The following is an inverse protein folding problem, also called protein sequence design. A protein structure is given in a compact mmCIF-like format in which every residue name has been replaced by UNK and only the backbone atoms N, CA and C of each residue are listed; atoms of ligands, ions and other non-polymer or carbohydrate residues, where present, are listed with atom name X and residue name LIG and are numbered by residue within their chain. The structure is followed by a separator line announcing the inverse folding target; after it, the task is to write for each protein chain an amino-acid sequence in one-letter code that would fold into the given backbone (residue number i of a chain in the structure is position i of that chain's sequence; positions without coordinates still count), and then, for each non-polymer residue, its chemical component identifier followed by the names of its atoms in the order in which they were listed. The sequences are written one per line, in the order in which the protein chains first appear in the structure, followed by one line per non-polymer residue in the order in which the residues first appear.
data_IF_291093124034
#
_entry.id   IF_291093124034
#
_cell.length_a   1.000
_cell.length_b   1.000
_cell.length_c   1.000
_cell.angle_alpha   90.00
_cell.angle_beta   90.00
_cell.angle_gamma   90.00
#
_symmetry.space_group_name_H-M   'P 1'
#
loop_
_entity.id
_entity.type
_entity.pdbx_description
1 polymer ?
#
# COMPACT_ATOMS: atom_id res chain seq x y z
N UNK A 1 14.83 1.64 12.60
CA UNK A 1 14.34 2.61 11.91
C UNK A 1 15.02 3.48 11.88
N UNK A 2 15.77 3.83 12.12
CA UNK A 2 17.20 5.17 12.33
C UNK A 2 17.67 5.36 11.07
N UNK A 3 17.42 4.20 9.66
CA UNK A 3 17.60 5.23 8.09
C UNK A 3 16.84 5.74 7.50
N UNK A 4 17.33 6.67 6.75
CA UNK A 4 16.37 8.08 5.63
C UNK A 4 15.46 7.42 4.91
N UNK A 5 15.83 5.91 4.94
CA UNK A 5 15.26 5.50 3.51
C UNK A 5 13.80 4.68 4.39
N UNK A 6 13.90 3.97 5.70
CA UNK A 6 12.81 3.29 6.17
C UNK A 6 11.54 3.96 6.41
N UNK A 7 11.64 4.83 6.99
CA UNK A 7 10.00 5.63 7.28
C UNK A 7 9.56 6.17 6.25
N UNK A 8 9.98 6.88 5.07
CA UNK A 8 9.24 6.78 3.82
C UNK A 8 9.10 5.36 3.00
N UNK A 9 9.52 4.13 3.25
CA UNK A 9 9.05 3.04 2.71
C UNK A 9 8.33 2.26 3.50
N UNK A 10 7.98 2.13 5.44
CA UNK A 10 6.81 2.00 5.53
C UNK A 10 5.92 2.53 5.47
N UNK A 11 5.98 3.74 5.32
CA UNK A 11 4.91 4.82 4.95
C UNK A 11 3.82 4.47 3.80
N UNK A 12 4.88 4.16 2.75
CA UNK A 12 4.48 3.40 1.79
C UNK A 12 3.11 2.65 1.79
N UNK A 13 3.64 1.23 2.54
CA UNK A 13 2.91 0.05 2.98
C UNK A 13 1.27 0.48 2.48
N UNK A 14 0.90 1.71 3.70
CA UNK A 14 0.15 1.75 3.96
C UNK A 14 -0.96 2.63 3.02
N UNK A 15 -0.02 2.71 1.89
CA UNK A 15 -1.00 3.81 0.79
C UNK A 15 -1.39 2.40 -0.31
N UNK A 16 -0.42 1.83 -0.27
CA UNK A 16 -0.79 0.44 -0.95
C UNK A 16 -2.10 -0.45 -0.28
N UNK A 17 -1.86 -0.84 0.54
CA UNK A 17 -2.96 -0.84 1.53
C UNK A 17 -4.54 -0.66 1.25
N UNK A 18 -4.47 1.26 1.44
CA UNK A 18 -5.25 1.85 1.11
C UNK A 18 -5.82 1.69 -0.18
N UNK A 19 -5.42 1.46 -1.47
CA UNK A 19 -5.21 1.00 -2.34
C UNK A 19 -6.15 -0.16 -2.71
N UNK A 20 -5.54 -1.12 -2.72
CA UNK A 20 -5.99 -2.68 -2.73
C UNK A 20 -7.17 -2.86 -1.72
N UNK A 21 -6.99 -2.24 -0.94
CA UNK A 21 -8.69 -2.09 -0.05
C UNK A 21 -9.58 -1.82 0.21
N UNK A 22 -9.34 -0.47 -0.86
CA UNK A 22 -10.44 0.69 -1.14
C UNK A 22 -10.90 1.44 0.56
N UNK A 23 -9.72 1.28 1.35
CA UNK A 23 -10.35 2.20 2.90
C UNK A 23 -9.12 3.12 2.88
N UNK A 24 -10.20 4.16 3.57
CA UNK A 24 -9.18 5.15 3.81
C UNK A 24 -8.76 5.15 5.32
N UNK A 25 -7.36 5.73 5.62
CA UNK A 25 -6.11 5.72 6.56
C UNK A 25 -6.06 6.83 7.25
N UNK A 26 -6.07 7.51 8.46
CA UNK A 26 -5.96 7.80 9.72
C UNK A 26 -4.92 7.71 10.21
N UNK A 27 -3.33 7.43 10.29
CA UNK A 27 -2.40 7.30 10.89
C UNK A 27 -1.24 8.32 11.52
N UNK A 28 -0.83 7.89 12.87
CA UNK A 28 0.10 8.57 13.59
C UNK A 28 1.21 7.94 14.11
N UNK A 29 2.27 8.05 13.80
CA UNK A 29 3.65 7.60 14.10
C UNK A 29 4.28 8.49 14.56
N UNK A 30 5.34 8.16 16.34
CA UNK A 30 6.45 8.66 16.81
C UNK A 30 7.19 8.83 16.09
N UNK A 31 7.85 8.59 15.50
CA UNK A 31 8.97 8.74 14.68
C UNK A 31 9.41 8.19 13.42
N UNK A 32 8.03 8.43 12.54
CA UNK A 32 7.99 8.16 11.55
C UNK A 32 6.61 9.33 10.63
N UNK A 33 6.25 9.15 9.71
CA UNK A 33 5.67 9.63 8.53
C UNK A 33 3.63 9.35 9.15
N UNK A 34 3.41 10.63 9.64
CA UNK A 34 1.70 10.79 10.10
C UNK A 34 1.46 10.72 9.05
N UNK A 35 0.00 10.45 8.65
CA UNK A 35 -0.49 11.00 7.14
C UNK A 35 -2.16 10.15 6.95
N UNK A 36 -2.88 11.08 5.88
CA UNK A 36 -4.10 10.87 5.92
C UNK A 36 -4.07 10.37 4.42
N UNK A 37 -4.45 9.25 4.34
CA UNK A 37 -4.63 9.15 2.92
C UNK A 37 -6.91 8.31 2.59
N UNK A 38 -6.36 8.67 1.14
CA UNK A 38 -8.22 8.10 0.57
C UNK A 38 -7.77 6.56 -0.15
N UNK A 39 -9.24 6.47 -0.10
CA UNK A 39 -8.89 4.72 -0.73
C UNK A 39 -8.55 4.89 -1.76
N UNK A 40 -7.95 5.75 -2.81
CA UNK A 40 -7.42 5.87 -3.66
C UNK A 40 -5.80 5.42 -3.71
N UNK A 41 -5.21 5.79 -2.40
CA UNK A 41 -4.02 6.33 -2.16
C UNK A 41 -3.60 7.28 -2.56
N UNK A 42 -4.56 8.22 -2.60
CA UNK A 42 -3.88 9.78 -2.20
C UNK A 42 -3.81 10.12 -0.97
N UNK A 43 -2.62 10.89 -0.45
CA UNK A 43 -2.72 11.51 0.28
C UNK A 43 -3.31 12.72 0.83
N UNK A 44 -3.83 13.55 1.24
CA UNK A 44 -4.61 14.63 1.86
C UNK A 44 -3.56 15.32 2.89
N UNK A 45 -2.64 14.45 3.80
CA UNK A 45 -2.30 14.92 4.52
C UNK A 45 -0.62 14.07 5.38
N UNK A 46 0.41 14.85 5.32
CA UNK A 46 1.40 14.07 5.46
C UNK A 46 2.83 14.83 6.53
N UNK A 47 2.83 14.36 7.24
CA UNK A 47 4.40 14.71 8.57
C UNK A 47 5.55 14.90 7.65
N UNK A 48 6.29 15.92 8.32
CA UNK A 48 7.86 15.11 8.30
C UNK A 48 8.46 14.14 9.16
N UNK A 49 9.50 13.80 9.11
CA UNK A 49 9.83 12.64 10.12
C UNK A 49 10.70 12.96 11.35
N UNK A 50 10.76 12.12 11.93
CA UNK A 50 11.28 13.33 13.71
C UNK A 50 10.27 14.71 13.89
N UNK A 51 9.36 14.63 13.45
CA UNK A 51 9.24 16.43 14.09
C UNK A 51 7.44 16.16 15.03
N UNK A 52 7.82 16.69 15.84
CA UNK A 52 6.79 16.80 16.30
C UNK A 52 5.88 17.92 15.98
N UNK A 53 4.76 16.90 14.98
CA UNK A 53 3.52 18.06 14.82
C UNK A 53 2.41 17.24 14.29
N UNK A 54 1.10 18.24 14.63
CA UNK A 54 0.13 17.44 14.33
C UNK A 54 -0.70 17.72 12.56
N UNK A 55 -1.14 17.07 12.04
CA UNK A 55 -2.04 17.09 10.48
C UNK A 55 -3.36 16.66 10.77
N UNK A 56 -3.65 18.04 9.51
CA UNK A 56 -4.98 17.44 9.38
C UNK A 56 -5.33 17.33 7.84
N UNK A 57 -6.60 16.39 7.62
CA UNK A 57 -6.67 15.96 6.09
C UNK A 57 -7.90 15.85 5.68
N UNK A 58 -8.57 15.83 4.56
CA UNK A 58 -9.90 15.29 4.70
C UNK A 58 -9.56 13.67 3.64
N UNK A 59 -10.78 12.78 4.20
CA UNK A 59 -10.62 11.42 3.55
C UNK A 59 -11.74 10.91 3.19
N UNK A 60 -12.60 10.42 2.69
CA UNK A 60 -13.98 9.52 2.58
C UNK A 60 -13.72 8.10 2.32
N UNK A 61 -14.96 7.96 2.83
CA UNK A 61 -15.11 6.27 2.71
C UNK A 61 -16.20 5.87 1.35
N UNK A 62 -15.53 4.52 0.82
CA UNK A 62 -16.22 3.82 -0.48
C UNK A 62 -16.89 2.51 0.46
N UNK A 63 -17.83 2.18 -0.50
CA UNK A 63 -18.95 0.79 -0.14
C UNK A 63 -18.07 -0.53 -1.15
N UNK A 64 -17.49 0.12 -2.11
CA UNK A 64 -17.38 -1.12 -2.63
C UNK A 64 -15.93 -1.46 -2.18
N UNK A 65 -16.34 -3.04 -2.15
CA UNK A 65 -15.23 -3.80 -2.01
C UNK A 65 -14.63 -4.38 -3.27
N UNK A 66 -13.08 -3.93 -3.19
CA UNK A 66 -12.75 -4.57 -5.11
C UNK A 66 -12.57 -6.38 -5.00
N UNK A 67 -12.81 -6.62 -6.14
CA UNK A 67 -12.70 -7.70 -6.35
C UNK A 67 -11.25 -8.55 -5.78
N UNK A 68 -10.01 -7.87 -5.83
CA UNK A 68 -8.93 -8.32 -5.06
C UNK A 68 -9.12 -8.78 -3.52
N UNK A 69 -10.57 -7.90 -2.68
CA UNK A 69 -10.73 -8.44 -1.34
C UNK A 69 -11.52 -9.76 -0.96
N UNK A 70 -11.99 -10.08 -2.45
CA UNK A 70 -12.89 -11.27 -2.52
C UNK A 70 -11.94 -12.56 -3.25
N UNK A 71 -10.87 -12.46 -3.44
CA UNK A 71 -10.17 -13.34 -4.42
C UNK A 71 -8.80 -13.51 -4.02
N UNK A 72 -8.07 -12.53 -3.37
CA UNK A 72 -6.58 -12.61 -2.49
C UNK A 72 -5.78 -11.93 -4.03
N UNK A 73 -4.23 -13.24 -3.92
CA UNK A 73 -3.60 -13.04 -4.36
C UNK A 73 -3.82 -13.90 -5.71
N UNK A 74 -4.88 -14.47 -6.75
CA UNK A 74 -4.99 -14.77 -7.45
C UNK A 74 -4.18 -14.43 -8.86
N UNK A 75 -4.37 -13.39 -9.21
CA UNK A 75 -3.25 -12.74 -10.03
C UNK A 75 -2.23 -12.90 -9.74
N UNK A 76 -1.35 -13.00 -8.52
CA UNK A 76 0.31 -13.05 -8.47
C UNK A 76 0.42 -14.93 -9.11
N UNK A 77 -0.81 -15.98 -8.49
CA UNK A 77 -1.03 -17.05 -8.91
C UNK A 77 -0.77 -17.48 -9.99
N UNK A 78 -1.46 -16.29 -11.31
CA UNK A 78 -1.51 -16.49 -12.33
C UNK A 78 -0.06 -15.86 -13.08
N UNK A 79 0.42 -14.99 -12.97
CA UNK A 79 1.53 -14.40 -12.96
C UNK A 79 2.81 -15.49 -12.69
N UNK A 80 3.02 -16.57 -11.47
CA UNK A 80 3.48 -17.48 -11.27
C UNK A 80 3.35 -18.84 -12.16
N UNK A 81 2.39 -19.25 -12.31
CA UNK A 81 1.85 -20.17 -13.31
C UNK A 81 2.32 -19.56 -15.05
N UNK A 82 2.46 -18.93 -15.15
CA UNK A 82 2.49 -18.10 -16.72
C UNK A 82 4.30 -18.01 -16.94
N UNK A 83 5.16 -18.20 -15.60
CA UNK A 83 6.37 -17.68 -15.79
C UNK A 83 6.68 -19.16 -15.51
N UNK A 84 6.25 -20.43 -15.09
CA UNK A 84 6.74 -21.52 -14.79
C UNK A 84 6.34 -22.52 -16.03
N UNK A 85 5.05 -21.91 -16.77
CA UNK A 85 5.19 -22.83 -18.25
C UNK A 85 6.01 -22.28 -19.43
N UNK A 86 6.18 -20.88 -19.48
CA UNK A 86 6.97 -20.58 -20.26
C UNK A 86 9.04 -21.28 -19.92
N UNK A 87 9.46 -21.40 -18.79
CA UNK A 87 10.52 -21.70 -18.16
C UNK A 87 10.24 -23.57 -18.19
N UNK A 88 9.32 -23.78 -18.39
CA UNK A 88 9.01 -25.49 -18.39
C UNK A 88 8.93 -26.01 -19.91
N UNK A 89 8.09 -24.54 -21.16
CA UNK A 89 8.41 -24.96 -22.23
C UNK A 89 10.18 -24.41 -22.43
N UNK A 90 11.02 -23.87 -22.34
CA UNK A 90 12.27 -23.70 -22.50
C UNK A 90 13.23 -24.71 -22.12
N UNK A 91 12.91 -25.29 -21.04
CA UNK A 91 13.20 -26.56 -21.04
C UNK A 91 13.65 -27.91 -21.76
N UNK A 92 12.35 -27.97 -22.91
CA UNK A 92 12.26 -28.68 -23.45
C UNK A 92 12.13 -28.67 -24.92
N UNK A 93 12.88 -27.50 -25.16
CA UNK A 93 13.57 -27.26 -26.49
C UNK A 93 15.18 -27.02 -26.28
#
# INVERSE_FOLDING_TARGET
FGTPWFPPYHAADSVFRAVENRVAFALGSVSGVAQVIDPYGRMSARSNIDVRQAISGVTFVTEERPLYTWWGDWFGWLCVAAVGLLAFRRSRS
#
